data_IF_327314067213
#
_entry.id   IF_327314067213
#
_cell.length_a   1.000
_cell.length_b   1.000
_cell.length_c   1.000
_cell.angle_alpha   90.00
_cell.angle_beta   90.00
_cell.angle_gamma   90.00
#
_symmetry.space_group_name_H-M   'P 1'
#
loop_
_entity.id
_entity.type
_entity.pdbx_description
1 polymer ?
#
# COMPACT_ATOMS: atom_id res chain seq x y z
N UNK A 1 32.70 -0.49 15.57
CA UNK A 1 32.62 -2.03 14.63
C UNK A 1 31.68 -2.62 15.24
N UNK A 2 30.34 -2.24 14.45
CA UNK A 2 29.55 -3.02 14.68
C UNK A 2 29.69 -5.07 14.30
N UNK A 3 28.98 -5.56 14.35
CA UNK A 3 29.48 -6.90 14.63
C UNK A 3 28.90 -8.13 13.23
N UNK A 4 29.96 -7.85 12.57
CA UNK A 4 29.70 -9.00 10.98
C UNK A 4 29.00 -9.92 11.76
N UNK A 5 28.64 -10.61 12.39
CA UNK A 5 28.03 -12.12 12.79
C UNK A 5 26.72 -11.31 13.15
N UNK A 6 26.19 -10.60 14.10
CA UNK A 6 25.08 -9.73 14.17
C UNK A 6 24.26 -9.88 12.83
N UNK A 7 25.14 -8.51 11.52
CA UNK A 7 24.32 -8.57 10.22
C UNK A 7 23.59 -9.98 10.22
N UNK A 8 24.89 -10.70 10.01
CA UNK A 8 24.48 -11.91 9.25
C UNK A 8 23.67 -13.02 9.80
N UNK A 9 23.39 -13.18 11.04
CA UNK A 9 22.10 -13.58 11.88
C UNK A 9 20.82 -12.89 11.31
N UNK A 10 20.91 -11.62 11.52
CA UNK A 10 19.67 -10.88 11.29
C UNK A 10 19.73 -10.91 10.09
N UNK A 11 20.25 -10.47 8.93
CA UNK A 11 19.83 -11.26 7.21
C UNK A 11 19.34 -12.17 7.45
N UNK A 12 19.65 -13.96 8.46
CA UNK A 12 19.35 -14.69 7.98
C UNK A 12 17.87 -15.31 8.76
N UNK A 13 17.97 -14.59 9.77
CA UNK A 13 16.33 -14.69 10.52
C UNK A 13 15.48 -13.60 9.64
N UNK A 14 15.45 -12.67 8.58
CA UNK A 14 14.84 -11.77 8.01
C UNK A 14 14.46 -12.54 6.97
N UNK A 15 15.47 -13.85 6.11
CA UNK A 15 15.43 -14.30 4.75
C UNK A 15 14.42 -15.67 5.18
N UNK A 16 14.56 -16.30 6.21
CA UNK A 16 14.48 -17.53 6.65
C UNK A 16 12.88 -17.55 7.12
N UNK A 17 13.04 -16.85 8.53
CA UNK A 17 12.00 -16.93 9.22
C UNK A 17 11.08 -16.25 9.68
N UNK A 18 11.18 -15.16 9.24
CA UNK A 18 9.89 -14.33 9.18
C UNK A 18 9.17 -14.25 7.88
N UNK A 19 9.59 -14.82 6.92
CA UNK A 19 8.39 -15.19 5.68
C UNK A 19 7.18 -16.32 6.20
N UNK A 20 7.61 -17.19 6.90
CA UNK A 20 6.87 -18.35 7.67
C UNK A 20 6.05 -18.07 8.91
N UNK A 21 6.32 -16.28 9.44
CA UNK A 21 5.68 -16.34 10.83
C UNK A 21 4.40 -15.31 9.69
N UNK A 22 5.11 -14.35 8.77
CA UNK A 22 4.07 -13.47 7.89
C UNK A 22 3.08 -14.34 7.15
N UNK A 23 3.51 -16.27 6.47
CA UNK A 23 2.37 -16.74 6.06
C UNK A 23 1.42 -17.44 7.17
N UNK A 24 2.06 -17.73 8.21
CA UNK A 24 1.51 -17.90 9.49
C UNK A 24 0.66 -17.38 9.89
N UNK A 25 0.72 -16.14 10.05
CA UNK A 25 -0.23 -14.90 10.68
C UNK A 25 -1.53 -14.91 9.60
N UNK A 26 -0.83 -14.72 8.23
CA UNK A 26 -2.09 -14.48 6.80
C UNK A 26 -3.26 -16.06 6.99
N UNK A 27 -2.29 -17.23 7.12
CA UNK A 27 -3.58 -18.01 7.54
C UNK A 27 -4.78 -18.39 8.45
N UNK A 28 -3.98 -17.28 9.85
CA UNK A 28 -4.25 -17.97 11.36
C UNK A 28 -5.69 -16.41 11.10
N UNK A 29 -5.05 -15.02 10.41
CA UNK A 29 -6.54 -14.65 9.27
C UNK A 29 -7.66 -14.99 8.78
N UNK A 30 -7.09 -15.96 8.08
CA UNK A 30 -7.77 -16.21 6.94
C UNK A 30 -7.90 -16.16 5.71
N UNK A 31 -7.09 -15.14 5.12
CA UNK A 31 -7.06 -14.90 3.95
C UNK A 31 -5.90 -15.54 3.16
N UNK A 32 -5.21 -16.38 4.25
CA UNK A 32 -3.75 -16.87 4.00
C UNK A 32 -4.42 -18.52 3.45
N UNK A 33 -5.41 -18.64 3.50
CA UNK A 33 -6.45 -20.18 3.43
C UNK A 33 -7.09 -19.87 1.98
N UNK A 34 -6.94 -18.52 1.56
CA UNK A 34 -7.97 -18.80 -0.14
C UNK A 34 -6.50 -18.73 -0.92
N UNK A 35 -6.72 -19.73 -2.22
CA UNK A 35 -5.90 -19.43 -3.96
C UNK A 35 -5.51 -17.83 -3.78
N UNK A 36 -4.88 -17.62 -4.24
CA UNK A 36 -4.07 -16.59 -5.24
C UNK A 36 -5.18 -15.76 -5.33
N UNK A 37 -6.19 -16.40 -6.65
CA UNK A 37 -6.92 -15.72 -7.88
C UNK A 37 -8.10 -15.50 -6.55
N UNK A 38 -9.09 -16.54 -5.56
CA UNK A 38 -9.57 -16.23 -4.92
C UNK A 38 -9.59 -14.73 -3.48
N UNK A 39 -7.95 -14.45 -3.69
CA UNK A 39 -7.73 -13.36 -2.96
C UNK A 39 -7.93 -12.40 -3.89
N UNK A 40 -7.68 -12.61 -5.22
CA UNK A 40 -7.50 -10.88 -5.72
C UNK A 40 -9.11 -10.99 -6.15
N UNK A 41 -10.00 -11.70 -6.21
CA UNK A 41 -11.28 -11.60 -6.18
C UNK A 41 -12.14 -10.77 -5.09
N UNK A 42 -11.63 -11.41 -4.26
CA UNK A 42 -11.97 -10.74 -2.44
C UNK A 42 -11.84 -9.16 -2.67
N UNK A 43 -10.28 -9.06 -3.01
CA UNK A 43 -9.81 -7.70 -3.16
C UNK A 43 -10.62 -7.12 -3.83
N UNK A 44 -10.85 -7.47 -5.36
CA UNK A 44 -11.47 -6.59 -6.15
C UNK A 44 -13.03 -6.20 -5.96
N UNK A 45 -13.71 -7.01 -5.01
CA UNK A 45 -14.71 -6.34 -4.26
C UNK A 45 -14.60 -5.42 -3.31
N UNK A 46 -14.32 -5.57 -2.51
CA UNK A 46 -13.65 -5.04 -1.71
C UNK A 46 -13.53 -3.94 -2.49
N UNK A 47 -12.37 -3.07 -3.24
CA UNK A 47 -12.12 -1.67 -3.44
C UNK A 47 -13.11 -1.62 -4.42
N UNK A 48 -13.76 -2.27 -4.98
CA UNK A 48 -15.10 -1.80 -6.04
C UNK A 48 -16.12 -1.03 -4.98
N UNK A 49 -16.23 -2.02 -3.88
CA UNK A 49 -17.34 -1.63 -3.14
C UNK A 49 -16.91 -0.24 -1.97
N UNK A 50 -15.67 0.33 -2.23
CA UNK A 50 -15.15 1.37 -1.46
C UNK A 50 -15.20 2.57 -2.76
N UNK A 51 -14.87 2.07 -3.89
CA UNK A 51 -15.30 2.82 -4.98
C UNK A 51 -16.52 3.52 -5.23
N UNK A 52 -17.80 1.95 -5.28
CA UNK A 52 -18.86 2.63 -4.82
C UNK A 52 -19.58 3.44 -4.13
N UNK A 53 -19.22 3.25 -2.64
CA UNK A 53 -19.70 4.36 -1.55
C UNK A 53 -18.80 5.86 -1.84
N UNK A 54 -17.54 5.88 -1.99
CA UNK A 54 -16.61 7.16 -2.96
C UNK A 54 -18.40 8.06 -3.88
N UNK A 55 -18.31 7.08 -4.77
CA UNK A 55 -19.33 7.78 -6.03
C UNK A 55 -18.70 8.78 -6.85
N UNK A 56 -19.36 9.71 -6.95
CA UNK A 56 -18.56 11.18 -7.34
C UNK A 56 -17.92 12.41 -6.42
N UNK A 57 -18.29 11.73 -5.17
CA UNK A 57 -17.82 12.30 -3.98
C UNK A 57 -16.28 12.77 -4.01
N UNK A 58 -15.87 14.08 -3.16
CA UNK A 58 -14.29 14.10 -3.45
C UNK A 58 -13.47 13.60 -1.70
N UNK A 59 -14.69 12.36 -1.03
CA UNK A 59 -14.22 12.19 -0.03
C UNK A 59 -15.26 11.02 0.47
N UNK A 60 -14.82 10.01 0.93
CA UNK A 60 -15.63 9.09 1.36
C UNK A 60 -17.11 9.00 1.94
N UNK A 61 -17.39 10.37 3.03
CA UNK A 61 -18.58 10.65 3.41
C UNK A 61 -19.18 11.81 3.54
N UNK A 62 -18.29 13.02 2.95
CA UNK A 62 -18.47 14.45 2.66
C UNK A 62 -18.05 15.12 1.41
N UNK A 63 -17.99 15.97 0.74
CA UNK A 63 -17.70 16.83 -0.37
C UNK A 63 -16.36 17.41 0.17
N UNK A 64 -16.52 18.08 0.98
CA UNK A 64 -15.83 19.30 1.36
C UNK A 64 -14.67 19.06 2.23
N UNK A 65 -14.79 17.79 3.28
CA UNK A 65 -13.78 17.98 4.18
C UNK A 65 -13.24 16.54 4.40
N UNK A 66 -11.90 16.10 4.38
CA UNK A 66 -11.60 14.83 4.72
C UNK A 66 -12.04 14.33 6.21
N UNK A 67 -12.16 13.27 6.71
CA UNK A 67 -13.00 12.82 7.55
C UNK A 67 -11.97 11.79 8.22
N UNK A 68 -11.33 11.27 9.43
CA UNK A 68 -11.07 10.65 9.90
C UNK A 68 -10.71 9.03 9.20
N UNK A 69 -11.93 8.53 9.02
CA UNK A 69 -12.23 7.59 7.82
C UNK A 69 -11.62 7.68 6.24
N UNK A 70 -11.16 8.62 5.87
CA UNK A 70 -10.35 8.88 4.63
C UNK A 70 -9.07 9.19 4.70
N UNK A 71 -8.85 9.38 5.99
CA UNK A 71 -7.25 8.56 6.54
C UNK A 71 -7.06 7.70 7.04
N UNK A 72 -7.73 6.78 7.16
CA UNK A 72 -7.46 5.34 7.57
C UNK A 72 -7.61 4.97 5.91
N UNK A 73 -8.75 4.79 4.88
CA UNK A 73 -9.00 3.97 3.60
C UNK A 73 -7.49 4.38 2.80
N UNK A 74 -7.10 6.03 2.82
CA UNK A 74 -6.10 6.10 2.27
C UNK A 74 -5.14 5.57 2.57
N UNK A 75 -4.59 5.55 3.56
CA UNK A 75 -3.25 4.81 4.84
C UNK A 75 -3.21 3.08 3.71
N UNK A 76 -4.61 2.39 3.70
CA UNK A 76 -4.34 1.14 3.40
C UNK A 76 -4.37 1.23 1.93
N UNK A 77 -4.78 2.15 0.89
CA UNK A 77 -4.51 2.38 -0.39
C UNK A 77 -3.76 2.86 -1.11
N UNK A 78 -3.06 3.42 -0.64
CA UNK A 78 -1.41 3.86 -0.47
C UNK A 78 -0.65 2.82 -0.18
N UNK A 79 -0.77 1.67 0.34
CA UNK A 79 -0.17 0.85 0.33
C UNK A 79 0.15 0.02 -1.40
N UNK A 80 -1.10 0.05 -1.95
CA UNK A 80 -1.28 -0.75 -3.05
C UNK A 80 -0.77 0.40 -3.68
N UNK A 81 -0.83 1.57 -3.97
CA UNK A 81 -0.34 2.46 -5.06
C UNK A 81 1.21 2.51 -5.41
N UNK A 82 1.56 2.80 -3.74
CA UNK A 82 3.09 3.21 -3.62
C UNK A 82 4.07 2.36 -3.07
N UNK A 83 4.04 1.07 -2.82
CA UNK A 83 4.75 0.29 -2.57
C UNK A 83 5.40 -0.02 -4.55
N UNK A 84 6.56 -0.40 -4.20
CA UNK A 84 7.40 -0.38 -5.15
C UNK A 84 7.64 -1.95 -4.83
N UNK A 85 6.32 -2.02 -5.72
CA UNK A 85 6.49 -3.93 -5.68
C UNK A 85 4.77 -4.32 -7.17
N UNK A 86 5.35 -4.98 -7.71
CA UNK A 86 3.95 -5.26 -9.03
C UNK A 86 3.47 -6.23 -8.48
N UNK A 87 1.89 -6.67 -7.93
CA UNK A 87 1.59 -7.46 -7.81
C UNK A 87 -0.06 -7.16 -8.35
N UNK A 88 -1.16 -8.51 -8.72
CA UNK A 88 -2.23 -8.42 -9.42
C UNK A 88 -2.77 -7.61 -8.74
N UNK A 89 -3.28 -7.27 -7.34
CA UNK A 89 -4.35 -6.65 -6.63
C UNK A 89 -3.97 -5.11 -7.25
N UNK A 90 -3.00 -4.34 -6.73
CA UNK A 90 -2.28 -3.33 -7.22
C UNK A 90 -2.60 -2.82 -8.82
N UNK A 91 -2.16 -4.08 -9.82
CA UNK A 91 -2.77 -3.65 -11.06
C UNK A 91 -4.45 -3.72 -11.64
N UNK A 92 -5.24 -4.50 -10.73
CA UNK A 92 -6.17 -4.66 -10.90
C UNK A 92 -7.05 -3.16 -10.57
N UNK A 93 -6.55 -2.84 -9.44
CA UNK A 93 -6.83 -1.38 -8.91
C UNK A 93 -6.66 -0.06 -9.90
N UNK A 94 -5.15 -0.25 -10.58
CA UNK A 94 -5.33 0.82 -11.85
C UNK A 94 -6.18 0.62 -13.04
N UNK A 95 -6.76 -0.53 -13.02
CA UNK A 95 -6.87 -0.93 -14.47
C UNK A 95 -8.87 -0.58 -13.86
N UNK A 96 -9.38 -1.14 -12.80
CA UNK A 96 -10.40 -1.16 -12.92
C UNK A 96 -11.34 -0.36 -11.65
N UNK A 97 -10.13 0.28 -10.83
CA UNK A 97 -10.80 1.34 -10.26
C UNK A 97 -10.27 3.31 -10.27
N UNK A 98 -10.08 3.93 -11.35
CA UNK A 98 -9.62 4.73 -11.24
C UNK A 98 -10.24 5.99 -10.53
N UNK A 99 -11.73 6.08 -10.03
CA UNK A 99 -11.73 6.93 -8.63
C UNK A 99 -11.26 6.85 -7.96
N UNK A 100 -10.71 5.67 -7.49
CA UNK A 100 -9.95 5.29 -5.97
C UNK A 100 -8.63 5.79 -6.34
N UNK A 101 -7.95 5.80 -7.55
CA UNK A 101 -6.81 6.30 -7.82
C UNK A 101 -6.47 7.51 -7.58
N UNK A 102 -7.29 8.42 -8.35
CA UNK A 102 -7.70 9.82 -8.31
C UNK A 102 -7.72 10.45 -6.45
N UNK A 103 -8.74 9.65 -5.97
CA UNK A 103 -8.62 10.16 -4.56
C UNK A 103 -7.46 9.88 -3.72
N UNK A 104 -6.63 8.69 -4.02
CA UNK A 104 -5.68 8.81 -3.39
C UNK A 104 -4.89 9.63 -3.74
N UNK A 105 -4.24 9.94 -4.77
CA UNK A 105 -3.76 11.21 -5.14
C UNK A 105 -4.32 12.92 -4.69
N UNK A 106 -5.51 13.10 -4.68
CA UNK A 106 -5.68 13.82 -3.91
C UNK A 106 -5.57 13.86 -2.25
N UNK A 107 -5.99 12.78 -1.51
CA UNK A 107 -5.43 13.02 -0.28
C UNK A 107 -3.50 13.18 -0.08
N UNK A 108 -3.43 12.67 -0.89
CA UNK A 108 -1.69 12.75 -0.55
C UNK A 108 -1.46 13.68 -0.57
N UNK A 109 -1.96 14.61 -1.88
CA UNK A 109 -1.38 15.73 -2.21
C UNK A 109 -1.91 16.86 -1.24
N UNK A 110 -3.11 16.58 -0.12
CA UNK A 110 -3.98 17.80 0.69
C UNK A 110 -3.02 17.32 2.09
N UNK A 111 -2.76 16.31 2.05
CA UNK A 111 -2.04 15.71 3.69
C UNK A 111 -0.53 15.99 3.27
N UNK A 112 0.14 15.55 2.12
CA UNK A 112 1.58 15.76 2.34
C UNK A 112 1.84 16.56 0.88
N UNK A 113 1.81 17.58 1.11
CA UNK A 113 2.38 19.23 -0.34
C UNK A 113 3.59 18.96 -0.78
N UNK A 114 4.27 18.68 -0.27
CA UNK A 114 5.97 18.18 0.00
C UNK A 114 6.35 16.50 -0.53
N UNK A 115 4.84 15.97 -0.71
CA UNK A 115 5.61 14.52 -0.88
C UNK A 115 6.73 14.07 -2.19
N UNK A 116 6.96 15.10 -2.75
CA UNK A 116 7.68 14.30 -3.72
C UNK A 116 9.18 14.82 -3.23
N UNK A 117 9.56 15.58 -2.52
CA UNK A 117 10.36 16.29 -1.66
C UNK A 117 10.99 15.14 -1.02
N UNK A 118 10.05 14.58 -0.09
CA UNK A 118 9.61 13.84 0.83
C UNK A 118 10.79 12.30 0.58
N UNK A 119 10.41 12.33 -0.82
CA UNK A 119 10.39 10.27 -1.28
C UNK A 119 11.73 10.74 -1.80
N UNK A 120 11.99 11.83 -2.25
CA UNK A 120 13.65 12.18 -2.90
C UNK A 120 15.04 12.38 -1.83
N UNK A 121 14.27 12.99 -0.87
CA UNK A 121 15.40 13.18 0.85
C UNK A 121 15.66 11.41 0.98
N UNK A 122 14.59 10.88 1.30
CA UNK A 122 15.06 9.29 1.72
C UNK A 122 15.56 8.60 0.65
N UNK A 123 15.68 8.60 -0.45
CA UNK A 123 16.18 7.84 -1.15
C UNK A 123 17.33 8.27 -1.98
N UNK A 124 17.97 10.01 -1.05
CA UNK A 124 18.86 10.10 -1.11
C UNK A 124 19.94 9.57 -0.14
N UNK A 125 19.45 9.92 1.38
CA UNK A 125 20.15 9.34 2.39
C UNK A 125 20.10 7.15 2.38
N UNK A 126 19.26 7.27 1.37
CA UNK A 126 19.62 5.35 1.19
C UNK A 126 18.83 4.51 1.98
N UNK A 127 17.55 5.24 2.73
CA UNK A 127 17.34 4.55 3.56
C UNK A 127 16.19 3.62 2.78
N UNK A 128 15.63 4.16 1.73
CA UNK A 128 14.54 3.04 0.83
C UNK A 128 15.74 3.01 -0.52
N UNK A 129 15.56 1.77 -0.64
CA UNK A 129 16.70 1.53 -1.70
C UNK A 129 16.01 1.30 -3.19
N UNK A 130 15.04 2.03 -3.48
CA UNK A 130 14.50 1.95 -4.32
C UNK A 130 14.03 4.00 -4.94
N UNK A 131 14.67 3.64 -6.31
CA UNK A 131 14.04 5.18 -7.47
C UNK A 131 12.90 4.87 -7.51
N UNK A 132 11.81 6.07 -6.36
CA UNK A 132 10.49 6.34 -7.37
C UNK A 132 10.42 6.59 -8.56
N UNK A 133 10.16 6.10 -9.53
CA UNK A 133 9.81 6.24 -10.44
C UNK A 133 8.36 6.68 -10.24
N UNK A 134 7.97 8.27 -10.31
CA UNK A 134 6.48 8.47 -9.99
C UNK A 134 5.93 8.37 -11.84
N UNK A 135 5.09 7.52 -12.01
CA UNK A 135 4.56 6.99 -13.06
C UNK A 135 3.53 8.38 -12.97
N UNK A 136 3.60 9.07 -14.38
CA UNK A 136 2.99 10.09 -15.07
C UNK A 136 1.91 10.05 -15.35
#
# INVERSE_FOLDING_TARGET
>A
MENFASRSVSMFFFRHIQPYGIRLKGTLHGIGRHSPEEQLELTARDLKSVEDILGEKKFLLTTDTPTSIDCTVFGHLAQFLYIPMDFPQKQYMLDNCPKLVKYVDVMRDLMWPDWKEMCKKDCMEGKMGYEWEVTK
#
